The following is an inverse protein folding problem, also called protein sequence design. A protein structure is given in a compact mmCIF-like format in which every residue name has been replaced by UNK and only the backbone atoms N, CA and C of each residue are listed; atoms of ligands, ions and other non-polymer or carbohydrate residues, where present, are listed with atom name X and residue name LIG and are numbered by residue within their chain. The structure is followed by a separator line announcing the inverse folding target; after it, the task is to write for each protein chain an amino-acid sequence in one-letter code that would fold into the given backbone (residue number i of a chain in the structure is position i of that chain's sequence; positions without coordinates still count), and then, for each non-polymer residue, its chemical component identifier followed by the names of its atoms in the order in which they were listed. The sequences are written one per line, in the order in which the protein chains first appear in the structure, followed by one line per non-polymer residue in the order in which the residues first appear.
data_IF_272799220664
#
_entry.id   IF_272799220664
#
_cell.length_a   1.000
_cell.length_b   1.000
_cell.length_c   1.000
_cell.angle_alpha   90.00
_cell.angle_beta   90.00
_cell.angle_gamma   90.00
#
_symmetry.space_group_name_H-M   'P 1'
#
loop_
_entity.id
_entity.type
_entity.pdbx_description
1 polymer ?
#
# COMPACT_ATOMS: atom_id res chain seq x y z
N UNK A 1 14.00 -13.18 9.75
CA UNK A 1 13.85 -12.25 8.23
C UNK A 1 14.19 -11.29 9.14
N UNK A 2 15.42 -10.38 8.95
CA UNK A 2 16.03 -9.19 9.53
C UNK A 2 14.69 -8.11 8.92
N UNK A 3 15.09 -6.85 9.80
CA UNK A 3 13.62 -6.02 9.87
C UNK A 3 13.96 -5.39 8.31
N UNK A 4 14.99 -4.57 8.12
CA UNK A 4 15.53 -4.38 6.68
C UNK A 4 14.71 -5.02 5.31
N UNK A 5 14.78 -6.43 5.29
CA UNK A 5 13.66 -7.32 4.71
C UNK A 5 12.37 -7.54 4.89
N UNK A 6 11.86 -7.40 5.88
CA UNK A 6 10.33 -7.27 6.50
C UNK A 6 9.83 -5.60 5.24
N UNK A 7 10.87 -4.86 6.05
CA UNK A 7 10.50 -3.14 5.37
C UNK A 7 10.30 -3.25 3.54
N UNK A 8 11.49 -4.29 3.33
CA UNK A 8 11.66 -4.30 1.61
C UNK A 8 10.30 -4.95 1.45
N UNK A 9 10.14 -5.73 1.75
CA UNK A 9 8.33 -6.62 1.25
C UNK A 9 7.11 -5.39 1.55
N UNK A 10 7.44 -4.77 2.44
CA UNK A 10 6.18 -4.05 2.89
C UNK A 10 6.47 -2.63 1.12
N UNK A 11 7.49 -2.72 1.25
CA UNK A 11 7.49 -1.19 0.22
C UNK A 11 7.10 -1.87 -1.20
N UNK A 12 7.50 -3.15 -1.59
CA UNK A 12 6.87 -4.02 -2.52
C UNK A 12 5.43 -4.44 -2.35
N UNK A 13 4.83 -4.20 -1.54
CA UNK A 13 3.42 -4.43 -1.25
C UNK A 13 2.73 -3.14 -1.46
N UNK A 14 3.17 -1.93 -1.00
CA UNK A 14 3.01 -0.62 -1.18
C UNK A 14 2.83 -0.47 -2.50
N UNK A 15 3.92 -0.71 -3.08
CA UNK A 15 4.26 -0.46 -4.57
C UNK A 15 2.83 -0.94 -5.56
N UNK A 16 2.64 -2.26 -5.61
CA UNK A 16 1.88 -3.14 -5.85
C UNK A 16 0.37 -2.34 -5.68
N UNK A 17 0.25 -1.92 -4.14
CA UNK A 17 -1.40 -1.54 -4.32
C UNK A 17 -1.54 -0.11 -4.85
N UNK A 18 -0.53 0.63 -4.96
CA UNK A 18 -0.61 1.72 -5.80
C UNK A 18 -0.68 1.87 -7.27
N UNK A 19 0.23 0.84 -8.00
CA UNK A 19 -0.39 0.06 -9.01
C UNK A 19 -1.97 -0.28 -9.17
N UNK A 20 -2.33 -0.51 -8.47
CA UNK A 20 -3.78 -1.15 -8.31
C UNK A 20 -4.55 0.12 -8.22
N UNK A 21 -3.99 1.16 -6.61
CA UNK A 21 -4.91 2.18 -7.49
C UNK A 21 -5.66 3.22 -8.23
N UNK A 22 -3.70 3.54 -8.94
CA UNK A 22 -4.43 3.90 -10.13
C UNK A 22 -4.67 3.36 -11.70
N UNK A 23 -4.75 2.24 -11.20
CA UNK A 23 -5.49 1.00 -12.80
C UNK A 23 -6.99 1.94 -11.93
N UNK A 24 -7.78 1.40 -10.77
CA UNK A 24 -8.29 1.47 -10.29
C UNK A 24 -9.46 2.68 -10.99
N UNK A 25 -8.60 3.88 -10.17
CA UNK A 25 -8.99 5.03 -10.68
C UNK A 25 -9.08 5.44 -11.83
N UNK A 26 -8.20 4.65 -12.90
CA UNK A 26 -8.42 5.14 -14.34
C UNK A 26 -9.67 4.15 -15.09
N UNK A 27 -10.30 3.01 -14.72
CA UNK A 27 -11.41 1.59 -14.73
C UNK A 27 -12.76 2.35 -14.45
N UNK A 28 -13.54 2.56 -15.78
CA UNK A 28 -14.44 3.97 -15.50
C UNK A 28 -15.79 2.14 -14.88
N UNK A 29 -15.06 1.26 -14.61
CA UNK A 29 -16.41 0.47 -13.68
C UNK A 29 -16.19 0.00 -12.21
N UNK A 30 -15.04 0.52 -11.76
CA UNK A 30 -14.78 0.89 -10.32
C UNK A 30 -15.71 1.08 -9.28
N UNK A 31 -16.16 0.56 -8.75
CA UNK A 31 -17.15 1.11 -7.62
C UNK A 31 -16.46 2.15 -6.30
N UNK A 32 -17.09 3.42 -6.01
CA UNK A 32 -15.82 3.82 -4.84
C UNK A 32 -16.02 3.52 -3.61
N UNK A 33 -16.30 2.18 -3.34
CA UNK A 33 -15.98 1.63 -2.41
C UNK A 33 -14.92 0.45 -2.17
N UNK A 34 -14.98 0.20 -3.64
CA UNK A 34 -13.12 -0.85 -3.96
C UNK A 34 -12.16 0.14 -4.29
N UNK A 35 -12.28 1.59 -4.46
CA UNK A 35 -11.29 2.02 -4.92
C UNK A 35 -11.16 2.97 -3.51
N UNK A 36 -12.20 3.02 -2.23
CA UNK A 36 -11.67 3.50 -0.72
C UNK A 36 -10.74 2.52 0.02
N UNK A 37 -11.20 1.20 -0.52
CA UNK A 37 -10.48 -0.11 0.23
C UNK A 37 -9.04 -0.06 -0.01
N UNK A 38 -8.74 0.00 -1.26
CA UNK A 38 -7.62 -0.08 -1.92
C UNK A 38 -6.65 1.06 -1.37
N UNK A 39 -7.03 2.36 -1.35
CA UNK A 39 -6.60 3.19 -0.64
C UNK A 39 -6.26 3.24 1.37
N UNK A 40 -7.19 2.75 1.33
CA UNK A 40 -7.09 2.52 2.67
C UNK A 40 -5.79 1.70 3.10
N UNK A 41 -6.21 0.29 2.52
CA UNK A 41 -5.26 -0.68 2.51
C UNK A 41 -3.43 0.03 2.25
N UNK A 42 -3.40 0.70 0.81
CA UNK A 42 -2.15 1.49 0.65
C UNK A 42 -1.79 2.16 2.09
N UNK A 43 -2.94 2.90 2.59
CA UNK A 43 -2.42 3.95 3.55
C UNK A 43 -1.82 3.13 5.11
N UNK A 44 -2.14 2.00 5.44
CA UNK A 44 -2.13 0.79 6.28
C UNK A 44 -0.98 0.59 6.15
N UNK A 45 -0.22 0.43 4.92
CA UNK A 45 1.02 -0.16 4.68
C UNK A 45 2.21 0.69 4.77
N UNK A 46 1.77 1.77 4.32
CA UNK A 46 2.81 3.31 4.50
C UNK A 46 2.89 3.28 5.56
N UNK A 47 1.80 3.37 6.98
CA UNK A 47 2.14 3.66 8.34
C UNK A 47 3.06 2.85 8.55
N UNK A 48 2.87 0.95 8.49
CA UNK A 48 3.50 0.19 9.35
C UNK A 48 4.85 0.37 8.66
N UNK A 49 5.34 0.71 7.20
CA UNK A 49 6.72 1.25 6.76
C UNK A 49 7.09 2.29 7.91
N UNK A 50 6.49 3.92 7.97
CA UNK A 50 7.01 4.46 8.64
C UNK A 50 7.41 4.26 10.53
N UNK A 51 6.36 3.69 10.49
CA UNK A 51 6.64 3.50 11.84
C UNK A 51 7.69 2.45 12.14
N UNK A 52 7.90 1.35 11.48
CA UNK A 52 9.03 0.65 11.55
C UNK A 52 10.45 1.23 10.83
N UNK A 53 10.48 2.54 10.19
CA UNK A 53 11.56 3.19 10.30
C UNK A 53 11.71 4.22 11.03
N UNK A 54 10.70 4.51 11.59
CA UNK A 54 11.19 5.38 12.97
C UNK A 54 11.51 4.83 14.39
N UNK A 55 10.76 3.62 14.46
CA UNK A 55 11.21 2.61 15.62
C UNK A 55 12.69 2.18 14.87
N UNK A 56 13.35 1.78 14.39
CA UNK A 56 14.65 1.22 13.89
C UNK A 56 15.30 1.99 14.40
#
# INVERSE_FOLDING_TARGET
MSLSSHIEELKKKHHALSEKVEAAQRAPGVSSLELAELKKQKLKIKEEIERLTVNA
#
